data_IF_886727213166
#
_entry.id   IF_886727213166
#
_cell.length_a   1.000
_cell.length_b   1.000
_cell.length_c   1.000
_cell.angle_alpha   90.00
_cell.angle_beta   90.00
_cell.angle_gamma   90.00
#
_symmetry.space_group_name_H-M   'P 1'
#
loop_
_entity.id
_entity.type
_entity.pdbx_description
1 polymer ?
#
# COMPACT_ATOMS: atom_id res chain seq x y z
N UNK A 1 60.51 13.65 -36.25
CA UNK A 1 61.66 13.14 -35.90
C UNK A 1 61.53 13.42 -34.36
N UNK A 2 61.61 12.91 -32.82
CA UNK A 2 62.34 12.88 -31.69
C UNK A 2 61.83 13.08 -30.76
N UNK A 3 61.69 13.35 -29.87
CA UNK A 3 61.69 12.48 -28.37
C UNK A 3 60.63 12.35 -27.16
N UNK A 4 60.37 11.44 -26.58
CA UNK A 4 60.35 10.81 -25.73
C UNK A 4 61.27 11.17 -24.27
N UNK A 5 60.68 10.69 -22.88
CA UNK A 5 61.19 10.34 -21.71
C UNK A 5 61.14 11.47 -21.05
N UNK A 6 60.44 12.25 -19.90
CA UNK A 6 60.13 11.56 -18.62
C UNK A 6 61.51 11.79 -17.54
N UNK A 7 61.25 11.83 -15.92
CA UNK A 7 62.33 11.96 -15.72
C UNK A 7 62.04 13.56 -14.74
N UNK A 8 62.62 14.11 -13.90
CA UNK A 8 62.68 13.75 -12.37
C UNK A 8 61.83 13.70 -11.48
N UNK A 9 60.97 13.46 -10.20
CA UNK A 9 61.26 13.03 -8.85
C UNK A 9 61.49 13.79 -7.85
N UNK A 10 60.91 14.29 -7.21
CA UNK A 10 60.33 13.85 -5.78
C UNK A 10 60.66 14.96 -4.60
N UNK A 11 60.00 14.14 -3.35
CA UNK A 11 60.13 15.50 -1.98
C UNK A 11 59.74 16.80 -2.06
N UNK A 12 58.88 16.74 -1.09
CA UNK A 12 58.54 16.74 -0.22
C UNK A 12 58.80 17.86 1.12
N UNK A 13 57.61 18.33 1.40
CA UNK A 13 57.49 19.29 2.44
C UNK A 13 55.91 20.02 2.93
N UNK A 14 55.31 19.02 3.50
CA UNK A 14 55.26 19.26 4.70
C UNK A 14 54.76 20.72 6.04
N UNK A 15 52.72 20.40 5.79
CA UNK A 15 52.85 21.29 6.79
C UNK A 15 53.19 23.19 6.58
N UNK A 16 52.08 24.00 6.39
CA UNK A 16 51.68 24.90 7.05
C UNK A 16 50.08 24.73 7.33
N UNK A 17 50.17 25.00 8.29
CA UNK A 17 48.38 25.27 8.97
C UNK A 17 47.99 27.19 8.69
N UNK A 18 46.57 26.54 8.21
CA UNK A 18 45.76 27.88 8.95
C UNK A 18 45.19 28.94 8.19
N UNK A 19 44.09 29.29 8.11
CA UNK A 19 43.53 30.44 7.77
C UNK A 19 43.84 30.55 6.21
N UNK A 20 42.35 30.06 5.51
CA UNK A 20 40.98 31.24 5.29
C UNK A 20 40.07 30.46 5.04
N UNK A 21 38.90 30.24 5.54
CA UNK A 21 37.02 29.80 6.15
C UNK A 21 36.74 30.54 4.82
N UNK A 22 36.43 30.07 3.48
CA UNK A 22 35.59 30.13 2.51
C UNK A 22 35.28 28.98 1.88
N UNK A 23 34.15 27.69 2.67
CA UNK A 23 33.49 26.99 2.26
C UNK A 23 32.09 28.01 1.73
N UNK A 24 32.05 28.23 0.58
CA UNK A 24 30.18 28.01 -0.11
C UNK A 24 29.54 27.71 0.51
N UNK A 25 28.23 27.86 1.01
CA UNK A 25 27.20 27.14 1.92
C UNK A 25 27.00 25.84 0.42
N UNK A 26 26.87 24.48 0.64
CA UNK A 26 26.94 22.99 0.05
C UNK A 26 25.40 23.31 0.67
N UNK A 27 24.26 23.61 -0.58
CA UNK A 27 22.88 22.86 -0.80
C UNK A 27 22.86 21.68 -0.46
N UNK A 28 22.82 20.97 0.63
CA UNK A 28 22.22 19.52 1.10
C UNK A 28 21.17 19.73 0.69
N UNK A 29 21.07 18.66 0.50
CA UNK A 29 19.53 17.97 0.01
C UNK A 29 18.88 17.79 1.25
N UNK A 30 17.79 18.15 0.81
CA UNK A 30 16.69 18.58 2.29
C UNK A 30 16.24 16.43 2.04
N UNK A 31 16.77 15.24 2.79
CA UNK A 31 16.33 14.51 3.37
C UNK A 31 14.57 14.42 3.19
N UNK A 32 14.47 13.28 2.14
CA UNK A 32 13.20 12.53 2.10
C UNK A 32 12.15 12.97 3.08
N UNK A 33 11.33 13.69 3.14
CA UNK A 33 10.31 13.74 3.98
C UNK A 33 9.56 12.20 4.00
N UNK A 34 10.51 11.56 4.93
CA UNK A 34 9.71 10.41 5.69
C UNK A 34 7.48 11.07 6.22
N UNK A 35 6.99 10.67 5.33
CA UNK A 35 5.94 10.57 4.96
C UNK A 35 5.27 10.60 6.96
N UNK A 36 5.12 12.11 7.25
CA UNK A 36 3.56 11.67 8.48
C UNK A 36 2.75 10.77 7.95
N UNK A 37 2.97 9.88 8.58
CA UNK A 37 1.74 8.68 8.18
C UNK A 37 0.24 9.57 9.19
N UNK A 38 -0.43 10.04 8.27
CA UNK A 38 -1.72 9.87 8.68
C UNK A 38 -2.28 9.23 9.35
N UNK A 39 -2.25 9.72 10.90
CA UNK A 39 -2.93 9.27 11.74
C UNK A 39 -4.63 8.23 11.39
N UNK A 40 -5.29 9.55 10.52
CA UNK A 40 -6.76 9.40 9.95
C UNK A 40 -6.80 8.47 9.12
N UNK A 41 -6.08 8.24 8.46
CA UNK A 41 -5.93 6.88 7.28
C UNK A 41 -6.13 5.70 7.82
N UNK A 42 -4.82 5.74 9.24
CA UNK A 42 -4.66 4.55 9.95
C UNK A 42 -5.97 3.90 10.42
N UNK A 43 -7.01 4.90 11.05
CA UNK A 43 -8.27 4.58 11.66
C UNK A 43 -9.07 4.20 10.42
N UNK A 44 -9.16 4.42 9.35
CA UNK A 44 -10.04 4.40 8.52
C UNK A 44 -10.35 2.80 7.41
N UNK A 45 -8.59 2.03 7.15
CA UNK A 45 -7.95 1.69 6.72
C UNK A 45 -7.87 -0.28 7.55
N UNK A 46 -7.90 0.38 9.10
CA UNK A 46 -7.66 -0.92 10.19
C UNK A 46 -9.00 -1.55 9.88
N UNK A 47 -9.05 -2.65 9.24
CA UNK A 47 -10.26 -3.35 9.20
C UNK A 47 -10.24 -4.72 8.78
N UNK A 48 -11.33 -5.39 8.62
CA UNK A 48 -11.88 -6.19 8.09
C UNK A 48 -12.89 -6.45 7.03
N UNK A 49 -12.91 -6.60 6.05
CA UNK A 49 -14.43 -6.16 4.89
C UNK A 49 -14.18 -7.45 4.12
N UNK A 50 -16.07 -7.53 4.35
CA UNK A 50 -16.46 -8.97 3.52
C UNK A 50 -16.84 -8.07 2.09
N UNK A 51 -15.77 -9.14 1.16
CA UNK A 51 -15.96 -8.70 -0.48
C UNK A 51 -16.57 -9.62 -0.74
N UNK A 52 -17.47 -8.87 -1.68
CA UNK A 52 -18.86 -8.87 -2.53
C UNK A 52 -18.71 -9.73 -3.97
N UNK A 53 -17.84 -9.83 -4.49
CA UNK A 53 -17.30 -10.09 -5.90
C UNK A 53 -16.13 -11.18 -6.30
N UNK A 54 -16.43 -11.79 -6.81
CA UNK A 54 -15.57 -13.27 -7.01
C UNK A 54 -14.53 -13.06 -7.69
N UNK A 55 -15.06 -11.84 -9.00
CA UNK A 55 -14.29 -11.11 -10.22
C UNK A 55 -12.93 -11.05 -10.06
N UNK A 56 -12.95 -9.90 -8.69
CA UNK A 56 -12.01 -9.23 -8.37
C UNK A 56 -10.86 -10.84 -7.87
N UNK A 57 -10.89 -11.39 -6.91
CA UNK A 57 -10.10 -12.51 -6.50
C UNK A 57 -9.79 -13.34 -7.48
N UNK A 58 -10.57 -13.29 -8.54
CA UNK A 58 -9.82 -14.32 -9.75
C UNK A 58 -8.93 -13.70 -10.94
N UNK A 59 -9.74 -12.68 -10.97
CA UNK A 59 -8.72 -11.64 -11.85
C UNK A 59 -7.83 -11.07 -11.87
N UNK A 60 -7.95 -10.19 -10.62
CA UNK A 60 -7.11 -9.40 -9.77
C UNK A 60 -5.86 -10.67 -8.82
N UNK A 61 -6.58 -11.17 -8.80
CA UNK A 61 -5.63 -11.99 -7.57
C UNK A 61 -4.80 -13.20 -7.96
N UNK A 62 -5.58 -13.58 -9.11
CA UNK A 62 -5.35 -15.10 -9.54
C UNK A 62 -5.83 -16.22 -8.92
N UNK A 63 -6.92 -16.14 -7.97
CA UNK A 63 -7.16 -17.29 -6.34
C UNK A 63 -9.05 -17.57 -7.44
N UNK A 64 -8.39 -18.94 -7.71
CA UNK A 64 -9.63 -19.60 -7.68
C UNK A 64 -10.07 -20.44 -6.67
N UNK A 65 -11.64 -20.03 -6.53
CA UNK A 65 -12.50 -20.39 -5.56
C UNK A 65 -13.81 -20.84 -5.44
N UNK A 66 -14.01 -21.88 -5.06
CA UNK A 66 -16.13 -22.28 -5.74
C UNK A 66 -17.02 -20.72 -5.02
N UNK A 67 -16.67 -20.58 -3.56
CA UNK A 67 -17.15 -19.68 -3.20
C UNK A 67 -16.63 -18.04 -3.73
N UNK A 68 -18.14 -16.83 -4.01
CA UNK A 68 -17.97 -15.48 -4.21
C UNK A 68 -17.28 -15.07 -3.42
N UNK A 69 -17.65 -15.49 -2.48
CA UNK A 69 -17.70 -14.06 -1.11
C UNK A 69 -15.89 -14.52 -0.59
N UNK A 70 -15.53 -13.36 -0.14
CA UNK A 70 -14.18 -13.61 0.58
C UNK A 70 -14.17 -12.87 1.55
N UNK A 71 -13.04 -12.56 2.65
CA UNK A 71 -13.03 -11.62 3.82
C UNK A 71 -11.44 -11.10 3.15
N UNK A 72 -11.35 -9.54 3.01
CA UNK A 72 -10.12 -9.11 2.75
C UNK A 72 -9.52 -8.33 4.40
N UNK A 73 -8.73 -8.49 5.15
CA UNK A 73 -8.11 -7.73 6.19
C UNK A 73 -7.08 -7.02 5.74
N UNK A 74 -6.97 -5.50 6.37
CA UNK A 74 -6.26 -4.44 5.71
C UNK A 74 -5.88 -3.49 7.46
N UNK A 75 -4.29 -3.98 7.52
CA UNK A 75 -4.44 -3.10 8.76
C UNK A 75 -2.51 -2.24 8.45
N UNK A 76 -3.16 -1.20 8.38
CA UNK A 76 -2.29 -0.39 8.03
C UNK A 76 -1.48 -0.27 9.47
N UNK A 77 -1.06 0.16 10.60
CA UNK A 77 -0.52 0.23 11.85
C UNK A 77 0.16 -1.45 11.53
N UNK A 78 -0.58 -2.18 11.94
CA UNK A 78 0.53 -3.69 11.92
C UNK A 78 1.46 -3.85 10.62
N UNK A 79 0.72 -3.40 9.72
CA UNK A 79 1.37 -3.49 8.28
C UNK A 79 0.58 -4.89 7.73
N UNK A 80 -0.48 -5.35 7.98
CA UNK A 80 -0.95 -6.80 7.56
C UNK A 80 -2.33 -6.77 6.50
N UNK A 81 -1.51 -7.38 5.67
CA UNK A 81 -3.04 -7.72 4.29
C UNK A 81 -3.41 -9.09 4.22
N UNK A 82 -4.25 -9.62 4.75
CA UNK A 82 -4.83 -11.08 4.42
C UNK A 82 -5.91 -11.40 3.82
N UNK A 83 -5.67 -11.96 2.56
CA UNK A 83 -7.54 -12.46 2.05
C UNK A 83 -7.91 -13.96 3.13
N UNK A 84 -9.02 -14.02 3.10
CA UNK A 84 -9.66 -15.02 3.46
C UNK A 84 -10.46 -15.92 2.75
N UNK A 85 -10.97 -16.58 2.28
CA UNK A 85 -11.46 -17.71 1.65
C UNK A 85 -12.32 -18.31 2.73
N UNK A 86 -13.35 -19.28 2.21
CA UNK A 86 -14.40 -20.22 2.39
C UNK A 86 -13.71 -21.44 3.09
N UNK A 87 -13.35 -21.91 1.77
CA UNK A 87 -12.38 -23.24 2.11
C UNK A 87 -11.31 -22.83 2.94
N UNK A 88 -10.86 -22.06 4.10
CA UNK A 88 -9.92 -21.94 5.00
C UNK A 88 -8.54 -21.59 4.53
N UNK A 89 -8.51 -21.43 3.17
CA UNK A 89 -7.13 -20.45 2.82
C UNK A 89 -7.05 -19.35 3.19
N UNK A 90 -5.94 -19.23 3.78
CA UNK A 90 -5.46 -17.57 3.64
C UNK A 90 -4.48 -17.00 2.79
N UNK A 91 -4.35 -15.73 2.14
CA UNK A 91 -3.33 -15.92 1.25
C UNK A 91 -2.74 -13.75 1.58
N UNK A 92 -1.52 -14.30 2.12
CA UNK A 92 -0.41 -13.13 2.42
C UNK A 92 -0.03 -12.18 1.81
N UNK A 93 -0.84 -10.54 1.63
CA UNK A 93 -0.09 -9.68 1.09
C UNK A 93 0.68 -8.75 1.60
N UNK A 94 0.67 -7.81 0.69
CA UNK A 94 1.88 -6.58 1.40
C UNK A 94 1.14 -5.11 0.90
N UNK A 95 1.00 -4.25 1.69
CA UNK A 95 1.18 -2.69 1.09
C UNK A 95 1.64 -2.53 0.14
N UNK A 96 1.92 -2.03 -0.99
CA UNK A 96 2.65 -1.59 -1.27
C UNK A 96 2.73 0.00 -1.48
N UNK A 97 1.54 1.10 -1.54
CA UNK A 97 1.43 2.21 -1.13
C UNK A 97 0.53 2.62 -0.41
N UNK A 98 0.17 3.72 0.37
CA UNK A 98 -1.00 4.00 0.73
C UNK A 98 -0.54 5.63 0.64
N UNK A 99 -2.07 6.28 0.79
CA UNK A 99 -2.13 7.81 0.96
C UNK A 99 -3.71 8.08 1.69
N UNK A 100 -4.04 9.08 1.57
CA UNK A 100 -5.07 9.56 2.75
C UNK A 100 -6.34 8.79 2.60
N UNK A 101 -6.88 8.45 1.10
CA UNK A 101 -8.00 7.65 0.79
C UNK A 101 -8.04 6.89 0.19
N UNK A 102 -6.86 6.05 0.01
CA UNK A 102 -6.43 4.98 -1.15
C UNK A 102 -5.41 3.73 -0.09
N UNK A 103 -5.82 2.46 -0.65
CA UNK A 103 -4.40 1.49 -0.27
C UNK A 103 -4.17 1.17 -1.15
N UNK A 104 -2.97 0.69 -1.88
CA UNK A 104 -2.79 -0.11 -2.60
C UNK A 104 -2.10 -1.26 -2.39
N UNK A 105 -2.71 -2.47 -2.33
CA UNK A 105 -1.89 -4.28 -1.83
C UNK A 105 -1.50 -4.61 -2.61
N UNK A 106 -1.09 -5.77 -2.51
CA UNK A 106 -0.45 -6.45 -3.09
C UNK A 106 -0.44 -7.92 -2.85
N UNK A 107 -1.25 -9.01 -3.41
CA UNK A 107 -1.08 -10.63 -3.06
C UNK A 107 -1.16 -11.31 -4.48
N UNK A 108 -0.29 -12.45 -4.08
CA UNK A 108 0.46 -13.25 -5.25
C UNK A 108 0.87 -12.49 -6.40
N UNK A 109 1.60 -11.24 -6.24
CA UNK A 109 2.47 -10.67 -7.56
C UNK A 109 1.70 -10.18 -8.19
N UNK A 110 0.06 -9.80 -7.48
CA UNK A 110 -0.75 -9.11 -8.26
C UNK A 110 -1.22 -7.54 -7.30
N UNK A 111 -0.95 -6.67 -8.20
CA UNK A 111 -1.70 -5.61 -7.04
C UNK A 111 -3.15 -5.12 -7.50
N UNK A 112 -3.71 -4.20 -6.30
CA UNK A 112 -5.00 -3.90 -6.40
C UNK A 112 -5.04 -2.41 -5.42
N UNK A 113 -5.42 -1.37 -5.74
CA UNK A 113 -5.67 0.07 -5.30
C UNK A 113 -6.91 -0.12 -5.02
N UNK A 114 -7.34 0.23 -3.65
CA UNK A 114 -8.99 0.27 -2.92
C UNK A 114 -8.98 2.08 -2.48
N UNK A 115 -9.89 2.22 -3.20
CA UNK A 115 -10.22 3.52 -1.71
C UNK A 115 -11.17 3.22 -0.94
N UNK A 116 -11.41 3.88 -0.01
CA UNK A 116 -11.91 4.00 0.91
C UNK A 116 -12.94 4.91 1.35
N UNK A 117 -13.95 4.47 1.05
CA UNK A 117 -14.98 5.30 1.60
C UNK A 117 -16.20 5.56 2.78
N UNK A 118 -16.79 6.69 3.92
CA UNK A 118 -17.79 5.94 4.76
C UNK A 118 -19.50 5.86 4.22
N UNK A 119 -20.00 4.18 4.33
CA UNK A 119 -20.91 4.65 4.01
C UNK A 119 -22.18 5.55 5.29
N UNK A 120 -23.47 4.90 5.31
CA UNK A 120 -24.36 5.53 5.47
C UNK A 120 -24.64 4.97 6.90
N UNK A 121 -23.93 4.20 8.00
CA UNK A 121 -23.72 4.05 8.91
C UNK A 121 -22.61 3.92 9.88
N UNK A 122 -21.91 5.35 9.04
CA UNK A 122 -20.38 5.36 9.73
C UNK A 122 -19.35 4.58 9.85
N UNK A 123 -19.60 3.08 8.96
CA UNK A 123 -18.93 2.07 8.10
C UNK A 123 -18.31 2.60 7.33
N UNK A 124 -17.60 1.53 7.02
CA UNK A 124 -16.04 1.75 5.64
C UNK A 124 -16.64 0.93 4.81
N UNK A 125 -16.46 1.32 3.21
CA UNK A 125 -16.68 0.83 1.94
C UNK A 125 -15.08 0.53 1.15
N UNK A 126 -14.78 -0.29 0.44
CA UNK A 126 -14.24 -0.47 -0.21
C UNK A 126 -14.59 -0.51 -1.79
N UNK A 127 -13.82 0.75 -2.61
CA UNK A 127 -14.07 1.14 -4.22
C UNK A 127 -12.78 0.66 -4.51
N UNK A 128 -13.27 0.40 -6.22
CA UNK A 128 -11.64 0.04 -7.21
C UNK A 128 -12.18 0.95 -8.54
N UNK A 129 -11.52 1.63 -9.01
CA UNK A 129 -11.61 1.95 -10.07
C UNK A 129 -11.99 0.65 -11.08
N UNK A 130 -11.86 0.03 -11.25
CA UNK A 130 -11.93 -1.76 -12.33
C UNK A 130 -13.21 -2.31 -12.23
N UNK A 131 -13.95 -1.72 -10.70
CA UNK A 131 -15.64 -2.28 -10.72
C UNK A 131 -16.60 -1.41 -10.55
N UNK A 132 -15.76 -0.66 -9.08
CA UNK A 132 -17.07 0.76 -8.56
C UNK A 132 -17.40 1.50 -9.56
N UNK A 133 -18.29 2.43 -9.55
CA UNK A 133 -19.23 3.52 -10.03
C UNK A 133 -18.62 4.28 -10.00
N UNK A 134 -18.65 5.44 -10.40
CA UNK A 134 -18.77 6.73 -10.24
C UNK A 134 -19.72 7.42 -11.04
N UNK A 135 -20.83 8.17 -9.78
CA UNK A 135 -21.65 8.81 -10.10
C UNK A 135 -21.39 10.25 -10.87
N UNK A 136 -21.91 10.86 -11.86
CA UNK A 136 -22.02 12.61 -12.75
C UNK A 136 -21.33 13.36 -11.97
N UNK A 137 -20.98 13.24 -10.37
CA UNK A 137 -20.33 14.28 -9.57
C UNK A 137 -19.34 13.56 -9.15
N UNK A 138 -18.68 13.12 -9.48
CA UNK A 138 -17.73 12.37 -9.27
C UNK A 138 -17.38 11.65 -7.85
N UNK A 139 -18.54 11.46 -7.10
CA UNK A 139 -18.81 10.33 -5.98
C UNK A 139 -19.04 9.06 -6.24
N UNK A 140 -18.30 7.93 -5.67
CA UNK A 140 -18.78 6.77 -5.89
C UNK A 140 -19.81 5.84 -5.53
N UNK A 141 -20.79 5.51 -6.70
CA UNK A 141 -21.53 4.68 -6.00
C UNK A 141 -21.66 3.55 -5.19
N UNK A 142 -22.61 3.89 -4.25
CA UNK A 142 -21.63 2.33 -2.82
C UNK A 142 -22.92 1.09 -3.28
N UNK A 143 -23.95 1.45 -4.09
CA UNK A 143 -24.27 -0.04 -4.78
C UNK A 143 -22.98 -0.86 -5.71
N UNK A 144 -22.07 -0.47 -5.93
CA UNK A 144 -21.17 -0.81 -6.84
C UNK A 144 -19.69 -1.14 -5.56
N UNK A 145 -19.97 -1.36 -4.69
CA UNK A 145 -18.59 -1.50 -3.72
C UNK A 145 -17.90 -2.54 -3.75
N UNK A 146 -16.73 -2.60 -3.84
CA UNK A 146 -16.12 -3.80 -4.00
C UNK A 146 -16.25 -5.03 -2.68
N UNK A 147 -16.33 -4.22 -1.65
CA UNK A 147 -16.45 -4.47 -0.07
C UNK A 147 -17.17 -4.20 0.70
N UNK A 148 -17.82 -4.12 2.00
CA UNK A 148 -18.05 -3.51 3.07
C UNK A 148 -17.07 -3.97 4.73
N UNK A 149 -17.07 -2.85 5.47
CA UNK A 149 -16.53 -3.19 6.31
C UNK A 149 -17.26 -4.08 7.14
N UNK A 150 -17.07 -5.53 7.35
CA UNK A 150 -17.35 -6.56 8.34
C UNK A 150 -17.54 -6.11 9.86
N UNK A 151 -18.91 -6.71 9.90
CA UNK A 151 -19.08 -6.73 11.90
C UNK A 151 -18.11 -7.47 12.48
N UNK A 152 -17.10 -8.52 11.95
CA UNK A 152 -16.54 -9.50 12.32
C UNK A 152 -15.09 -8.53 12.74
N UNK A 153 -14.43 -9.07 14.08
CA UNK A 153 -13.08 -8.00 14.65
C UNK A 153 -11.70 -9.00 13.46
N UNK A 154 -12.19 -10.43 13.06
CA UNK A 154 -11.10 -11.20 12.65
C UNK A 154 -11.47 -11.72 11.19
N UNK A 155 -10.70 -12.12 10.69
CA UNK A 155 -10.82 -12.56 9.29
C UNK A 155 -11.27 -14.27 9.41
N UNK A 156 -11.35 -14.85 10.45
CA UNK A 156 -11.54 -15.80 10.52
C UNK A 156 -13.28 -15.79 11.16
N UNK A 157 -13.88 -14.93 11.58
CA UNK A 157 -15.50 -14.74 11.75
C UNK A 157 -15.50 -14.48 10.50
N UNK A 158 -15.22 -13.24 9.81
CA UNK A 158 -15.95 -12.45 8.94
C UNK A 158 -16.13 -14.10 8.02
N UNK A 159 -14.93 -15.00 7.53
CA UNK A 159 -15.45 -16.16 7.09
C UNK A 159 -16.12 -16.96 7.57
N UNK A 160 -16.49 -17.54 8.41
CA UNK A 160 -17.60 -18.27 9.40
C UNK A 160 -19.01 -17.31 9.24
N UNK A 161 -19.11 -16.23 9.21
CA UNK A 161 -20.45 -15.53 8.95
C UNK A 161 -20.83 -15.54 7.23
N UNK A 162 -19.92 -15.58 6.73
CA UNK A 162 -20.19 -15.23 5.32
C UNK A 162 -20.85 -16.82 4.81
N UNK A 163 -20.18 -18.42 5.76
CA UNK A 163 -20.59 -19.87 5.78
C UNK A 163 -21.76 -19.60 6.16
N UNK A 164 -22.26 -19.13 7.12
CA UNK A 164 -23.22 -19.33 7.56
C UNK A 164 -24.61 -18.60 6.60
N UNK A 165 -24.37 -18.16 5.45
CA UNK A 165 -25.47 -17.29 4.83
C UNK A 165 -25.36 -18.25 3.63
N UNK A 166 -24.09 -18.45 3.07
CA UNK A 166 -24.16 -19.75 1.87
C UNK A 166 -24.71 -21.45 1.99
#
# INVERSE_FOLDING_TARGET
MKKKIALVSMLFFVFFCKEENKETPKQENPVKEEKVQNMNTERVFNGVYAMREIHLMKEVFGIQSKFKDYCLRIDLKANVVELGIVEGKVYKGKILEKDSESVTIEINGKSQKYFITKDRFDSFALMTDDYSEKEADGKWNMNSAAGAEASSQTLSECISDIKSLS
#
